data_IF_542851153085
#
_entry.id   IF_542851153085
#
_cell.length_a   1.000
_cell.length_b   1.000
_cell.length_c   1.000
_cell.angle_alpha   90.00
_cell.angle_beta   90.00
_cell.angle_gamma   90.00
#
_symmetry.space_group_name_H-M   'P 1'
#
loop_
_entity.id
_entity.type
_entity.pdbx_description
1 polymer ?
#
# COMPACT_ATOMS: atom_id res chain seq x y z
N UNK A 1 -12.56 46.72 23.55
CA UNK A 1 -11.73 45.67 22.79
C UNK A 1 -11.50 46.72 21.60
N UNK A 2 -10.95 46.92 20.60
CA UNK A 2 -10.92 47.49 19.46
C UNK A 2 -12.24 46.94 18.40
N UNK A 3 -12.88 47.91 17.42
CA UNK A 3 -13.46 46.97 16.37
C UNK A 3 -12.76 46.25 15.23
N UNK A 4 -11.36 45.90 15.15
CA UNK A 4 -10.04 45.80 14.76
C UNK A 4 -9.99 44.48 14.86
N UNK A 5 -9.71 44.54 16.42
CA UNK A 5 -9.32 43.17 17.29
C UNK A 5 -10.37 42.35 17.37
N UNK A 6 -11.70 42.67 17.06
CA UNK A 6 -13.29 41.47 16.81
C UNK A 6 -12.80 41.06 15.62
N UNK A 7 -12.61 41.81 14.53
CA UNK A 7 -13.07 41.34 13.02
C UNK A 7 -11.08 40.50 13.11
N UNK A 8 -10.16 41.08 13.70
CA UNK A 8 -9.28 39.61 13.15
C UNK A 8 -9.14 38.94 14.12
N UNK A 9 -9.85 38.81 15.46
CA UNK A 9 -9.97 37.42 16.18
C UNK A 9 -10.73 36.97 15.50
N UNK A 10 -12.23 37.38 15.11
CA UNK A 10 -13.16 36.39 14.19
C UNK A 10 -12.33 35.50 13.51
N UNK A 11 -11.15 36.30 12.16
CA UNK A 11 -11.31 35.60 10.95
C UNK A 11 -9.73 34.80 11.25
N UNK A 12 -9.58 34.80 12.50
CA UNK A 12 -8.37 33.49 13.05
C UNK A 12 -9.34 33.16 13.38
N UNK A 13 -10.42 32.72 13.81
CA UNK A 13 -11.26 31.66 13.78
C UNK A 13 -11.70 30.81 12.48
N UNK A 14 -12.23 32.05 11.87
CA UNK A 14 -12.67 31.38 10.09
C UNK A 14 -11.81 30.63 9.53
N UNK A 15 -10.63 30.98 9.36
CA UNK A 15 -9.40 30.98 8.40
C UNK A 15 -9.41 29.14 8.42
N UNK A 16 -8.87 28.88 9.55
CA UNK A 16 -8.52 27.25 10.03
C UNK A 16 -10.02 27.01 9.88
N UNK A 17 -11.08 27.10 10.25
CA UNK A 17 -12.30 26.25 9.93
C UNK A 17 -12.96 25.90 7.89
N UNK A 18 -12.66 27.40 7.52
CA UNK A 18 -12.48 27.48 5.68
C UNK A 18 -11.35 25.98 5.41
N UNK A 19 -9.92 26.56 5.52
CA UNK A 19 -9.84 25.38 5.16
C UNK A 19 -9.60 23.63 5.27
N UNK A 20 -9.62 24.01 6.93
CA UNK A 20 -10.22 22.48 7.23
C UNK A 20 -11.62 21.93 6.28
N UNK A 21 -12.78 22.00 6.59
CA UNK A 21 -14.03 21.87 5.77
C UNK A 21 -14.27 22.41 4.92
N UNK A 22 -14.63 23.64 4.30
CA UNK A 22 -14.76 23.69 2.67
C UNK A 22 -13.96 23.70 1.85
N UNK A 23 -12.90 23.35 1.73
CA UNK A 23 -12.30 22.99 0.73
C UNK A 23 -12.25 21.46 0.20
N UNK A 24 -12.69 21.41 -1.50
CA UNK A 24 -13.11 19.94 -1.52
C UNK A 24 -11.90 19.10 -1.44
N UNK A 25 -11.13 18.05 -1.17
CA UNK A 25 -9.93 16.94 -1.46
C UNK A 25 -9.49 16.54 -2.53
N UNK A 26 -9.86 16.68 -4.06
CA UNK A 26 -9.25 16.98 -5.17
C UNK A 26 -8.41 18.15 -5.41
N UNK A 27 -9.43 19.63 -4.78
CA UNK A 27 -8.68 20.90 -5.48
C UNK A 27 -7.72 20.99 -4.37
N UNK A 28 -7.17 20.32 -2.94
CA UNK A 28 -6.24 20.41 -1.99
C UNK A 28 -4.95 19.73 -2.41
N UNK A 29 -5.52 18.06 -2.71
CA UNK A 29 -4.27 17.66 -3.09
C UNK A 29 -3.29 17.96 -4.07
N UNK A 30 -3.89 18.81 -5.22
CA UNK A 30 -3.03 19.58 -6.31
C UNK A 30 -2.26 20.26 -5.73
N UNK A 31 -2.18 20.52 -5.08
CA UNK A 31 -1.53 22.11 -4.48
C UNK A 31 -1.61 22.33 -2.76
N UNK A 32 -1.62 20.62 -2.19
CA UNK A 32 -1.63 20.68 -1.09
C UNK A 32 -0.86 21.50 0.28
N UNK A 33 0.82 21.77 -0.10
CA UNK A 33 1.45 22.57 0.38
C UNK A 33 1.23 23.90 0.07
N UNK A 34 0.89 24.45 -0.96
CA UNK A 34 0.52 26.09 -1.39
C UNK A 34 -0.57 26.35 -0.47
N UNK A 35 -1.93 25.61 -0.14
CA UNK A 35 -3.34 26.04 0.21
C UNK A 35 -2.53 25.99 2.32
N UNK A 36 -1.70 24.69 2.18
CA UNK A 36 -1.54 24.81 3.42
C UNK A 36 -0.84 25.93 4.50
N UNK A 37 0.09 26.08 3.70
CA UNK A 37 1.11 27.24 3.81
C UNK A 37 0.17 28.99 3.68
N UNK A 38 -1.03 28.62 2.89
CA UNK A 38 -1.27 30.17 2.59
C UNK A 38 -2.35 30.21 3.53
N UNK A 39 -3.06 29.22 4.47
CA UNK A 39 -3.77 29.18 5.75
C UNK A 39 -3.02 29.27 7.07
N UNK A 40 -2.17 29.20 6.44
CA UNK A 40 -1.01 29.31 8.01
C UNK A 40 -0.57 30.84 7.48
N UNK A 41 -0.68 31.60 6.77
CA UNK A 41 -0.24 32.66 6.39
C UNK A 41 -0.99 33.88 6.90
N UNK A 42 -2.11 33.42 6.23
CA UNK A 42 -3.18 34.17 6.25
C UNK A 42 -3.94 34.20 8.19
N UNK A 43 -3.49 33.04 8.73
CA UNK A 43 -3.93 32.71 10.03
C UNK A 43 -2.87 33.72 11.03
N UNK A 44 -1.41 33.61 10.72
CA UNK A 44 -0.34 34.34 11.22
C UNK A 44 -0.81 35.86 11.42
N UNK A 45 -1.17 36.25 10.15
CA UNK A 45 -1.83 37.77 10.19
C UNK A 45 -2.35 37.90 10.52
N UNK A 46 -3.67 37.52 10.67
CA UNK A 46 -5.23 37.77 11.32
C UNK A 46 -4.77 37.39 12.73
N UNK A 47 -3.58 36.43 13.80
CA UNK A 47 -3.65 36.38 14.65
C UNK A 47 -2.70 37.57 14.67
N UNK A 48 -1.50 37.63 14.39
CA UNK A 48 -0.57 38.93 14.43
C UNK A 48 -1.09 40.02 14.67
N UNK A 49 -1.76 40.75 14.37
CA UNK A 49 -3.30 41.75 13.95
C UNK A 49 -3.44 41.56 15.47
N UNK A 50 -4.47 40.41 15.73
CA UNK A 50 -5.83 40.50 16.54
C UNK A 50 -4.80 40.84 18.38
N UNK A 51 -3.57 39.99 18.03
CA UNK A 51 -2.43 40.33 19.68
C UNK A 51 -2.07 41.48 19.72
N UNK A 52 -1.46 41.94 18.14
CA UNK A 52 -1.18 43.56 18.35
C UNK A 52 -1.93 45.15 18.79
N UNK A 53 -3.11 44.56 17.89
CA UNK A 53 -4.40 45.55 18.41
C UNK A 53 -3.63 46.61 17.46
N UNK A 54 -3.28 46.30 16.45
CA UNK A 54 -2.47 47.53 15.38
C UNK A 54 -3.53 47.81 14.95
N UNK A 55 -3.94 49.73 14.50
CA UNK A 55 -4.78 50.41 14.29
C UNK A 55 -4.26 51.00 12.53
N UNK A 56 -3.02 50.84 12.54
CA UNK A 56 -2.32 51.00 11.24
C UNK A 56 -1.03 49.88 10.78
N UNK A 57 -0.68 50.70 9.93
CA UNK A 57 0.45 49.60 9.16
C UNK A 57 1.72 50.83 9.91
N UNK A 58 1.69 52.11 10.47
CA UNK A 58 2.16 53.35 11.09
C UNK A 58 2.78 52.37 12.54
N UNK A 59 1.95 51.66 13.04
CA UNK A 59 2.34 51.40 14.33
C UNK A 59 3.07 49.68 14.62
N UNK A 60 2.94 49.32 12.78
CA UNK A 60 4.47 47.89 13.38
C UNK A 60 5.75 48.70 13.06
N UNK A 61 5.58 49.97 12.39
CA UNK A 61 6.78 50.58 12.06
C UNK A 61 7.91 51.93 12.93
N UNK A 62 6.43 52.20 13.91
CA UNK A 62 6.86 53.35 14.28
C UNK A 62 7.42 52.48 16.21
N UNK A 63 8.67 53.34 16.43
CA UNK A 63 9.13 52.86 17.71
C UNK A 63 8.65 53.61 18.78
N UNK A 64 7.80 52.53 19.70
CA UNK A 64 7.12 53.35 20.84
C UNK A 64 8.12 54.59 21.36
N UNK A 65 7.22 55.67 21.46
CA UNK A 65 7.94 56.75 21.89
C UNK A 65 8.38 56.73 23.64
N UNK A 66 9.66 57.30 23.96
CA UNK A 66 10.22 57.35 25.38
C UNK A 66 8.95 57.23 26.43
N UNK A 67 8.48 56.17 27.20
CA UNK A 67 7.41 56.46 27.62
C UNK A 67 5.82 56.04 27.67
N UNK A 68 5.60 55.52 26.62
CA UNK A 68 4.52 54.81 26.16
C UNK A 68 4.75 53.11 26.52
N UNK A 69 3.70 52.96 27.73
CA UNK A 69 3.69 51.27 27.75
C UNK A 69 3.18 50.49 26.58
N UNK A 70 4.08 49.32 26.38
CA UNK A 70 3.40 48.89 25.33
C UNK A 70 2.80 48.11 25.71
N UNK A 71 1.42 47.78 25.34
CA UNK A 71 0.24 46.69 25.98
C UNK A 71 1.32 44.96 25.92
N UNK A 72 0.95 44.15 27.31
CA UNK A 72 1.36 43.02 26.81
C UNK A 72 1.19 42.03 26.46
N UNK A 73 0.08 42.58 25.80
CA UNK A 73 -0.71 41.46 24.39
C UNK A 73 0.35 41.52 23.06
N UNK A 74 0.55 42.69 23.02
CA UNK A 74 1.53 43.16 21.90
C UNK A 74 3.13 43.08 21.39
N UNK A 75 3.29 42.74 22.83
CA UNK A 75 4.56 42.04 22.89
C UNK A 75 3.93 40.35 22.78
N UNK A 76 3.86 39.72 22.71
CA UNK A 76 3.25 38.30 22.48
C UNK A 76 3.05 37.85 21.04
N UNK A 77 2.47 39.22 20.24
CA UNK A 77 2.14 38.83 18.84
C UNK A 77 3.44 38.54 17.91
N UNK A 78 4.91 38.48 17.77
CA UNK A 78 5.53 37.66 17.60
C UNK A 78 5.48 35.96 17.41
N UNK A 79 5.09 35.81 18.91
CA UNK A 79 4.50 34.54 18.73
C UNK A 79 3.54 33.74 18.24
N UNK A 80 2.87 34.43 17.42
CA UNK A 80 1.43 34.39 16.53
C UNK A 80 2.19 33.01 15.61
N UNK A 81 3.16 33.32 15.26
CA UNK A 81 4.48 32.15 14.25
C UNK A 81 3.82 30.54 14.30
N UNK A 82 4.00 30.48 15.63
CA UNK A 82 3.46 28.50 16.83
C UNK A 82 2.58 28.20 16.32
N UNK A 83 1.67 28.69 16.37
CA UNK A 83 0.41 28.41 16.23
C UNK A 83 -0.02 28.36 14.97
N UNK A 84 0.38 29.17 13.99
CA UNK A 84 0.47 29.25 12.36
C UNK A 84 1.34 27.91 12.21
N UNK A 85 2.20 28.06 12.42
CA UNK A 85 3.21 26.93 12.23
C UNK A 85 2.34 24.92 12.19
N UNK A 86 2.06 24.67 13.62
CA UNK A 86 0.95 24.13 14.24
C UNK A 86 0.21 23.45 12.82
N UNK A 87 -0.93 24.83 13.03
CA UNK A 87 -1.82 24.89 11.62
C UNK A 87 -1.34 23.93 10.09
N UNK A 88 -0.61 24.92 9.81
CA UNK A 88 0.38 24.07 8.33
C UNK A 88 0.47 22.84 8.79
N UNK A 89 0.69 22.12 9.55
CA UNK A 89 1.00 20.20 9.89
C UNK A 89 -0.44 19.65 10.19
N UNK A 90 -1.19 20.67 10.88
CA UNK A 90 -2.17 19.89 10.93
C UNK A 90 -2.82 19.68 10.01
N UNK A 91 -3.49 20.88 8.86
CA UNK A 91 -3.91 20.41 7.80
C UNK A 91 -2.90 19.58 6.42
N UNK A 92 -1.92 19.69 6.59
CA UNK A 92 -0.91 18.84 5.77
C UNK A 92 -1.68 16.99 6.53
N UNK A 93 -1.43 16.78 7.46
CA UNK A 93 -2.07 15.54 8.36
C UNK A 93 -3.64 15.21 8.48
N UNK A 94 -4.31 16.36 8.33
CA UNK A 94 -5.72 15.91 8.24
C UNK A 94 -6.00 15.51 6.86
N UNK A 95 -5.46 16.32 5.54
CA UNK A 95 -6.10 16.04 4.12
C UNK A 95 -5.31 14.48 3.56
N UNK A 96 -4.00 13.94 4.14
CA UNK A 96 -3.91 12.99 4.22
C UNK A 96 -4.61 11.88 4.29
N UNK A 97 -5.56 12.27 5.46
CA UNK A 97 -6.46 11.20 6.05
C UNK A 97 -7.48 11.10 4.99
N UNK A 98 -8.00 12.70 4.62
CA UNK A 98 -9.21 12.80 4.10
C UNK A 98 -8.98 11.91 2.29
N UNK A 99 -7.95 11.97 1.89
CA UNK A 99 -7.12 10.94 0.58
C UNK A 99 -7.62 9.46 1.24
N UNK A 100 -6.90 9.05 2.10
CA UNK A 100 -7.15 7.82 2.80
C UNK A 100 -8.96 7.40 2.59
N UNK A 101 -9.52 8.19 3.64
CA UNK A 101 -10.94 8.24 3.71
C UNK A 101 -11.92 7.88 2.67
N UNK A 102 -11.58 8.67 1.79
CA UNK A 102 -11.94 8.44 0.17
C UNK A 102 -11.72 8.16 -0.42
N UNK A 103 -10.78 7.38 -0.61
CA UNK A 103 -10.69 6.15 -1.15
C UNK A 103 -10.66 4.68 -0.18
N UNK A 104 -11.21 5.10 0.58
CA UNK A 104 -11.91 3.58 1.49
C UNK A 104 -13.18 3.16 1.48
N UNK A 105 -13.91 4.80 1.13
CA UNK A 105 -15.50 4.73 0.88
C UNK A 105 -15.83 4.77 -0.54
N UNK A 106 -15.03 5.15 -1.16
CA UNK A 106 -15.04 5.09 -2.68
C UNK A 106 -14.17 4.39 -3.92
N UNK A 107 -13.49 3.69 -3.39
CA UNK A 107 -12.23 3.03 -4.07
C UNK A 107 -12.30 2.51 -4.84
N UNK A 108 -12.00 2.32 -6.05
CA UNK A 108 -12.25 1.29 -7.47
C UNK A 108 -11.00 0.95 -7.65
N UNK A 109 -10.73 -0.31 -7.84
CA UNK A 109 -9.63 -0.85 -8.37
C UNK A 109 -9.46 -0.95 -9.34
N UNK A 110 -7.89 -0.53 -10.54
CA UNK A 110 -8.17 -0.86 -11.83
C UNK A 110 -6.09 -1.19 -11.65
N UNK A 111 -6.01 -0.99 -12.86
CA UNK A 111 -4.23 -1.35 -13.45
C UNK A 111 -3.97 -0.24 -14.34
N UNK A 112 -3.07 0.32 -13.66
CA UNK A 112 -2.57 1.65 -14.01
C UNK A 112 -0.72 0.66 -14.78
N UNK A 113 0.14 1.75 -15.36
CA UNK A 113 1.07 1.58 -16.13
C UNK A 113 1.60 2.28 -15.59
N UNK A 114 2.87 2.39 -15.38
CA UNK A 114 3.51 3.53 -14.97
C UNK A 114 5.01 3.63 -16.45
N UNK A 115 4.31 5.21 -16.09
CA UNK A 115 5.14 5.58 -17.80
C UNK A 115 6.51 6.75 -17.42
N UNK A 116 7.02 6.66 -16.04
CA UNK A 116 8.14 7.36 -15.67
C UNK A 116 8.25 7.42 -14.66
N UNK A 117 9.83 7.92 -14.04
CA UNK A 117 10.12 7.91 -12.52
C UNK A 117 11.12 9.04 -12.13
N UNK A 118 10.94 9.81 -11.32
CA UNK A 118 12.28 10.41 -11.18
C UNK A 118 12.61 10.50 -9.88
N UNK A 119 14.07 10.45 -9.30
CA UNK A 119 14.39 10.47 -8.12
C UNK A 119 15.36 12.16 -7.97
N UNK A 120 14.72 12.82 -6.74
CA UNK A 120 15.33 13.92 -6.79
C UNK A 120 16.53 13.82 -5.60
N UNK A 121 17.23 14.27 -5.48
CA UNK A 121 18.26 14.18 -4.09
C UNK A 121 18.36 15.93 -4.04
N UNK A 122 17.77 15.89 -2.60
CA UNK A 122 18.23 17.39 -2.31
C UNK A 122 19.09 17.61 -1.54
N UNK A 123 20.30 17.87 -1.72
CA UNK A 123 22.00 17.80 -0.68
C UNK A 123 21.56 19.46 0.33
N UNK A 124 21.53 19.72 1.31
CA UNK A 124 21.97 20.87 2.37
C UNK A 124 22.85 20.31 3.10
N UNK A 125 23.62 21.08 3.36
CA UNK A 125 25.00 20.90 4.47
C UNK A 125 24.67 19.51 5.62
N UNK A 126 26.08 18.74 5.22
CA UNK A 126 26.09 17.77 5.46
C UNK A 126 25.02 16.25 5.34
N UNK A 127 24.20 17.01 4.74
CA UNK A 127 22.84 15.56 4.67
C UNK A 127 21.95 15.85 3.09
N UNK A 128 21.99 14.70 2.65
CA UNK A 128 21.63 14.12 1.37
C UNK A 128 20.40 13.48 1.64
N UNK A 129 19.19 13.99 0.86
CA UNK A 129 17.86 13.63 0.75
C UNK A 129 17.21 12.64 -0.05
N UNK A 130 16.89 11.81 -0.72
CA UNK A 130 16.40 11.28 -1.82
C UNK A 130 14.90 11.47 -1.95
N UNK A 131 14.40 12.04 -2.56
CA UNK A 131 12.63 11.39 -2.52
C UNK A 131 12.56 10.95 -3.74
N UNK A 132 11.73 9.55 -3.98
CA UNK A 132 11.87 9.14 -5.62
C UNK A 132 9.91 9.23 -5.61
N UNK A 133 9.83 9.06 -7.07
CA UNK A 133 8.19 8.94 -7.20
C UNK A 133 7.97 8.81 -8.48
N UNK A 134 7.10 8.05 -8.87
CA UNK A 134 6.54 7.28 -10.26
C UNK A 134 5.06 8.06 -10.82
N UNK A 135 5.22 8.64 -11.68
CA UNK A 135 4.25 8.62 -12.76
C UNK A 135 3.15 7.52 -13.51
N UNK A 136 2.11 7.66 -13.00
CA UNK A 136 1.08 6.05 -13.24
C UNK A 136 0.24 7.20 -14.12
N UNK A 137 -0.27 6.00 -15.25
CA UNK A 137 -1.16 6.50 -15.94
C UNK A 137 -2.03 4.99 -15.81
N UNK A 138 -3.46 5.20 -15.73
CA UNK A 138 -4.58 4.26 -15.54
C UNK A 138 -5.65 5.25 -16.57
N UNK A 139 -6.92 3.94 -16.56
CA UNK A 139 -7.96 4.10 -17.07
C UNK A 139 -9.33 3.86 -15.91
N UNK A 140 -10.06 4.88 -16.02
CA UNK A 140 -11.28 4.83 -15.13
C UNK A 140 -12.32 3.93 -15.69
N UNK A 141 -13.71 3.84 -14.80
CA UNK A 141 -14.53 3.11 -15.51
C UNK A 141 -15.57 3.58 -16.16
N UNK A 142 -14.97 4.71 -16.83
CA UNK A 142 -15.72 5.66 -17.91
C UNK A 142 -14.80 5.66 -19.34
N UNK A 143 -13.45 5.05 -19.03
CA UNK A 143 -12.39 4.87 -20.33
C UNK A 143 -11.94 6.18 -20.44
N UNK A 144 -11.60 6.83 -19.75
CA UNK A 144 -11.06 8.50 -19.88
C UNK A 144 -10.01 7.61 -18.78
N UNK A 145 -8.56 8.68 -19.43
CA UNK A 145 -7.01 7.89 -19.04
C UNK A 145 -7.42 9.10 -18.07
N UNK A 146 -6.01 8.56 -17.30
CA UNK A 146 -5.47 9.90 -15.79
C UNK A 146 -3.83 9.54 -15.83
N UNK A 147 -4.11 10.66 -15.57
CA UNK A 147 -2.08 10.63 -15.08
C UNK A 147 -1.91 11.35 -13.78
N UNK A 148 -1.31 10.70 -12.90
CA UNK A 148 -0.82 11.08 -11.21
C UNK A 148 0.90 11.05 -10.84
N UNK A 149 1.03 11.43 -10.35
CA UNK A 149 2.25 11.10 -9.56
C UNK A 149 2.12 10.90 -7.83
N UNK A 150 2.85 9.63 -7.86
CA UNK A 150 3.19 9.26 -6.49
C UNK A 150 4.33 8.77 -5.99
N UNK A 151 4.68 9.56 -4.66
CA UNK A 151 5.52 9.11 -4.05
C UNK A 151 5.69 7.91 -3.67
N UNK A 152 7.08 7.11 -3.70
CA UNK A 152 7.04 5.68 -3.46
C UNK A 152 8.71 5.85 -2.59
N UNK A 153 8.65 4.74 -2.01
CA UNK A 153 9.87 4.51 -1.12
C UNK A 153 11.38 4.08 -2.25
N UNK A 154 12.49 4.19 -1.77
CA UNK A 154 13.48 4.10 -2.23
C UNK A 154 13.73 2.20 -3.37
N UNK A 155 13.28 1.22 -2.41
CA UNK A 155 12.86 -0.01 -2.46
C UNK A 155 12.14 -0.39 -3.40
N UNK A 156 10.83 0.02 -3.30
CA UNK A 156 9.67 0.24 -4.31
C UNK A 156 10.10 0.91 -5.61
N UNK A 157 10.62 1.76 -5.53
CA UNK A 157 11.37 2.88 -6.63
C UNK A 157 12.43 1.68 -7.39
N UNK A 158 13.54 1.33 -6.74
CA UNK A 158 13.78 0.02 -7.95
C UNK A 158 13.23 -0.75 -8.03
N UNK A 159 12.25 -1.63 -7.77
CA UNK A 159 11.47 -2.56 -7.97
C UNK A 159 10.46 -2.49 -9.32
N UNK A 160 10.18 -0.95 -9.33
CA UNK A 160 8.78 -0.36 -10.17
C UNK A 160 9.80 0.48 -11.32
N UNK A 161 9.56 -0.43 -12.47
CA UNK A 161 10.42 -0.37 -13.76
C UNK A 161 8.78 0.36 -14.98
N UNK A 162 9.77 1.79 -15.71
CA UNK A 162 8.94 1.88 -16.87
C UNK A 162 8.52 0.89 -17.45
N UNK A 163 6.59 1.02 -17.52
CA UNK A 163 5.96 0.09 -18.30
C UNK A 163 5.70 -0.99 -17.76
N UNK A 164 6.04 -1.00 -16.48
CA UNK A 164 5.41 -1.88 -15.26
C UNK A 164 3.91 -1.60 -15.18
N UNK A 165 2.94 -3.17 -14.88
CA UNK A 165 1.52 -2.43 -14.86
C UNK A 165 1.47 -3.03 -13.03
N UNK A 166 0.54 -1.61 -12.52
CA UNK A 166 0.46 -1.70 -11.36
C UNK A 166 -0.62 -1.65 -10.98
N UNK A 167 -1.50 -1.79 -9.40
CA UNK A 167 -2.53 -1.97 -8.86
C UNK A 167 -2.58 -0.40 -8.65
N UNK A 168 -3.67 0.30 -9.10
CA UNK A 168 -4.34 1.60 -9.19
C UNK A 168 -5.77 1.63 -8.08
N UNK A 169 -5.91 2.08 -6.88
CA UNK A 169 -7.26 2.37 -6.41
C UNK A 169 -7.25 4.07 -6.41
N UNK A 170 -8.34 4.17 -7.36
CA UNK A 170 -9.02 5.78 -7.55
C UNK A 170 -10.57 5.68 -6.75
N UNK A 171 -10.86 7.00 -6.57
CA UNK A 171 -12.15 7.56 -6.13
C UNK A 171 -12.79 7.72 -6.95
N UNK A 172 -14.01 6.74 -7.22
CA UNK A 172 -15.16 7.15 -8.15
C UNK A 172 -15.93 8.35 -8.01
N UNK A 173 -15.77 9.23 -7.18
CA UNK A 173 -16.19 10.48 -7.17
C UNK A 173 -15.02 11.56 -7.92
N UNK A 174 -13.69 10.74 -7.84
CA UNK A 174 -12.79 12.01 -7.67
C UNK A 174 -11.61 11.51 -8.29
N UNK A 175 -11.76 10.85 -9.58
CA UNK A 175 -10.67 9.76 -10.09
C UNK A 175 -9.01 10.74 -10.16
N UNK A 176 -9.18 12.21 -10.21
CA UNK A 176 -7.54 12.33 -9.46
C UNK A 176 -7.42 12.18 -8.33
N UNK A 177 -7.99 11.73 -7.89
CA UNK A 177 -7.92 10.81 -6.58
C UNK A 177 -7.48 9.49 -6.45
N UNK A 178 -5.60 9.12 -6.66
CA UNK A 178 -5.78 7.61 -7.43
C UNK A 178 -4.44 7.59 -6.19
N UNK A 179 -4.45 6.19 -6.19
CA UNK A 179 -3.31 5.81 -5.11
C UNK A 179 -2.56 4.54 -5.58
N UNK A 180 -1.26 4.27 -5.82
CA UNK A 180 -0.56 2.98 -6.14
C UNK A 180 -0.69 2.31 -5.14
N UNK A 181 -0.84 0.59 -5.20
CA UNK A 181 -0.71 -0.31 -4.06
C UNK A 181 0.03 -1.01 -4.33
N UNK A 182 1.07 -1.48 -3.71
CA UNK A 182 2.04 -2.63 -4.43
C UNK A 182 1.35 -3.78 -3.37
N UNK A 183 1.04 -3.81 -2.05
CA UNK A 183 0.85 -5.10 -1.67
C UNK A 183 -0.63 -5.51 -1.19
N UNK A 184 -0.99 -6.83 -1.43
CA UNK A 184 -2.47 -7.14 -1.02
C UNK A 184 -3.06 -6.66 -0.21
N UNK A 185 -2.29 -6.51 1.00
CA UNK A 185 -2.41 -6.57 2.56
C UNK A 185 -3.02 -4.94 2.51
N UNK A 186 -2.72 -4.36 2.13
CA UNK A 186 -2.81 -2.80 2.10
C UNK A 186 -4.15 -2.46 1.03
N UNK A 187 -4.42 -3.14 -0.01
CA UNK A 187 -5.27 -3.34 -0.84
C UNK A 187 -6.88 -3.61 -0.10
N UNK A 188 -6.89 -4.27 0.73
CA UNK A 188 -7.91 -4.45 1.43
C UNK A 188 -8.40 -3.26 2.42
N UNK A 189 -7.41 -2.17 2.64
CA UNK A 189 -8.21 -0.75 2.82
C UNK A 189 -8.83 -0.24 2.50
N UNK A 190 -8.56 -0.50 0.88
CA UNK A 190 -9.56 0.55 0.13
C UNK A 190 -10.87 -0.39 -0.94
N UNK A 191 -10.26 -1.37 -1.03
CA UNK A 191 -11.35 -2.51 -1.66
C UNK A 191 -11.72 -3.71 -1.41
N UNK A 192 -12.45 -4.33 -1.00
CA UNK A 192 -12.48 -5.67 -0.93
C UNK A 192 -12.42 -6.76 -1.83
N UNK A 193 -11.14 -7.37 -1.44
CA UNK A 193 -10.01 -8.28 -2.31
C UNK A 193 -10.15 -9.47 -1.57
N UNK A 194 -10.33 -11.01 -2.09
CA UNK A 194 -9.87 -11.95 -1.48
C UNK A 194 -8.92 -12.20 -1.17
N UNK A 195 -8.36 -12.97 -0.01
CA UNK A 195 -7.16 -13.00 0.59
C UNK A 195 -6.99 -13.90 1.44
N UNK A 196 -7.56 -15.21 1.34
CA UNK A 196 -6.97 -15.98 2.46
C UNK A 196 -6.29 -17.00 1.64
N UNK A 197 -6.08 -17.57 2.58
CA UNK A 197 -4.86 -18.99 2.02
C UNK A 197 -5.45 -20.19 1.79
N UNK A 198 -4.51 -20.18 0.59
CA UNK A 198 -4.74 -21.23 -0.54
C UNK A 198 -4.71 -22.80 0.92
N UNK A 199 -5.86 -23.48 0.99
CA UNK A 199 -6.09 -24.74 1.83
C UNK A 199 -5.72 -26.34 0.63
N UNK A 200 -5.43 -26.90 1.48
CA UNK A 200 -5.39 -28.07 1.24
C UNK A 200 -7.32 -29.04 0.34
N UNK A 201 -8.02 -28.33 1.06
CA UNK A 201 -9.04 -28.42 1.12
C UNK A 201 -9.50 -27.59 -0.80
N UNK A 202 -9.03 -26.76 -0.75
CA UNK A 202 -9.21 -25.83 -2.26
C UNK A 202 -8.00 -26.73 -3.25
N UNK A 203 -7.08 -27.62 -2.89
CA UNK A 203 -6.33 -28.30 -4.22
C UNK A 203 -6.98 -29.43 -4.29
N UNK A 204 -7.28 -29.99 -3.13
CA UNK A 204 -8.36 -31.38 -3.30
C UNK A 204 -9.14 -31.08 -4.64
N UNK A 205 -9.94 -29.89 -4.01
CA UNK A 205 -11.18 -29.64 -5.15
C UNK A 205 -11.03 -29.67 -6.42
N UNK A 206 -9.43 -28.88 -7.03
CA UNK A 206 -9.09 -28.71 -8.16
C UNK A 206 -8.70 -30.21 -8.23
N UNK A 207 -8.00 -31.09 -7.84
CA UNK A 207 -7.63 -32.35 -8.50
C UNK A 207 -8.68 -33.62 -8.35
N UNK A 208 -9.83 -33.24 -7.89
CA UNK A 208 -11.33 -34.07 -7.86
C UNK A 208 -12.03 -33.48 -9.32
N UNK A 209 -11.55 -32.28 -9.53
CA UNK A 209 -12.15 -31.91 -11.18
C UNK A 209 -13.19 -30.68 -10.59
N UNK A 210 -14.08 -30.34 -9.60
CA UNK A 210 -14.71 -29.65 -8.88
C UNK A 210 -15.01 -28.09 -10.05
N UNK A 211 -13.41 -27.88 -10.27
CA UNK A 211 -13.33 -26.63 -10.68
C UNK A 211 -12.81 -27.02 -11.89
N UNK A 212 -13.93 -26.37 -13.05
CA UNK A 212 -13.50 -26.38 -14.81
C UNK A 212 -12.27 -25.72 -14.84
N UNK A 213 -11.45 -26.26 -16.15
CA UNK A 213 -9.95 -25.71 -15.98
C UNK A 213 -9.91 -23.75 -16.50
N UNK A 214 -11.25 -23.70 -17.52
CA UNK A 214 -11.42 -22.46 -18.44
C UNK A 214 -11.61 -21.65 -16.90
N UNK A 215 -12.18 -22.14 -15.80
CA UNK A 215 -12.33 -21.69 -14.55
C UNK A 215 -11.69 -21.13 -13.61
N UNK A 216 -10.48 -21.69 -13.86
CA UNK A 216 -9.29 -21.84 -12.82
C UNK A 216 -8.92 -20.44 -11.97
N UNK A 217 -8.57 -20.25 -13.46
CA UNK A 217 -8.19 -18.48 -12.67
C UNK A 217 -9.04 -17.82 -11.69
N UNK A 218 -9.92 -17.64 -12.36
CA UNK A 218 -11.31 -17.20 -11.35
C UNK A 218 -11.42 -17.39 -10.47
N UNK A 219 -11.48 -19.36 -9.84
CA UNK A 219 -11.48 -19.58 -8.81
C UNK A 219 -10.54 -19.67 -7.64
N UNK A 220 -9.63 -19.44 -8.10
CA UNK A 220 -8.14 -19.30 -7.72
C UNK A 220 -7.81 -17.94 -7.01
N UNK A 221 -8.53 -16.47 -7.75
CA UNK A 221 -8.85 -15.38 -7.65
C UNK A 221 -10.43 -14.91 -6.65
N UNK A 222 -10.82 -15.69 -6.55
CA UNK A 222 -12.03 -15.78 -5.47
C UNK A 222 -11.65 -16.62 -4.30
N UNK A 223 -10.35 -17.15 -4.19
CA UNK A 223 -9.55 -17.32 -2.31
C UNK A 223 -8.87 -16.66 -2.17
N UNK A 224 -7.84 -15.94 -3.42
CA UNK A 224 -6.90 -15.37 -3.26
C UNK A 224 -6.43 -14.22 -4.42
N UNK A 225 -6.46 -12.81 -4.74
CA UNK A 225 -6.17 -12.09 -5.70
C UNK A 225 -4.88 -12.40 -6.27
N UNK A 226 -4.57 -12.05 -7.67
CA UNK A 226 -3.72 -12.05 -8.51
C UNK A 226 -3.13 -13.52 -9.18
N UNK A 227 -3.90 -14.54 -8.95
CA UNK A 227 -3.60 -15.55 -10.21
C UNK A 227 -4.04 -15.17 -11.55
N UNK A 228 -2.70 -15.33 -12.27
CA UNK A 228 -2.51 -15.73 -13.93
C UNK A 228 -2.20 -17.11 -14.17
N UNK A 229 -3.07 -17.67 -15.01
CA UNK A 229 -2.44 -18.63 -15.90
C UNK A 229 -1.98 -19.09 -17.23
N UNK A 230 -1.43 -19.64 -17.19
CA UNK A 230 -0.96 -20.11 -18.90
C UNK A 230 -2.42 -20.42 -19.35
N UNK A 231 -2.06 -20.33 -21.28
CA UNK A 231 -3.14 -20.62 -21.96
C UNK A 231 -3.04 -22.27 -21.95
N UNK A 232 -1.82 -23.51 -21.56
CA UNK A 232 -2.19 -24.49 -21.42
C UNK A 232 -3.39 -24.57 -20.39
N UNK A 233 -3.26 -24.21 -19.31
CA UNK A 233 -4.00 -24.23 -18.43
C UNK A 233 -3.61 -25.23 -17.06
N UNK A 234 -2.44 -25.50 -17.28
CA UNK A 234 -1.97 -26.71 -16.36
C UNK A 234 -1.02 -26.04 -15.56
N UNK A 235 -0.63 -24.36 -15.71
CA UNK A 235 0.31 -23.86 -14.92
C UNK A 235 -0.72 -22.31 -14.46
N UNK A 236 -0.27 -22.11 -12.93
CA UNK A 236 -0.81 -20.61 -12.59
C UNK A 236 -0.13 -20.15 -11.39
N UNK A 237 -0.02 -19.11 -11.33
CA UNK A 237 1.13 -18.37 -10.50
C UNK A 237 0.95 -16.86 -10.05
N UNK A 238 0.86 -17.01 -8.90
CA UNK A 238 0.36 -15.64 -7.79
C UNK A 238 2.10 -15.00 -7.83
N UNK A 239 2.11 -14.01 -8.14
CA UNK A 239 3.94 -13.27 -8.08
C UNK A 239 3.89 -12.35 -6.72
N UNK A 240 2.74 -11.73 -6.67
CA UNK A 240 2.62 -11.07 -5.48
C UNK A 240 2.73 -12.04 -4.11
N UNK A 241 2.14 -13.27 -4.17
CA UNK A 241 2.13 -14.16 -3.00
C UNK A 241 3.91 -14.81 -2.86
N UNK A 242 4.01 -15.34 -4.27
CA UNK A 242 5.20 -15.97 -4.33
C UNK A 242 4.87 -17.59 -4.37
N UNK A 243 3.46 -17.34 -4.56
CA UNK A 243 3.31 -19.29 -5.14
C UNK A 243 2.91 -19.36 -6.59
N UNK A 244 2.46 -20.94 -6.38
CA UNK A 244 2.13 -21.50 -7.39
C UNK A 244 1.49 -22.83 -7.69
N UNK A 245 0.76 -23.30 -8.95
CA UNK A 245 0.23 -24.40 -8.95
C UNK A 245 0.63 -25.00 -9.95
N UNK A 246 1.21 -26.48 -10.64
CA UNK A 246 1.03 -26.74 -11.52
C UNK A 246 0.11 -28.39 -11.71
N UNK A 247 -0.53 -28.28 -12.53
CA UNK A 247 -1.51 -29.42 -12.49
C UNK A 247 -0.82 -30.58 -13.49
N UNK A 248 -0.96 -31.87 -13.48
CA UNK A 248 -0.71 -32.85 -14.26
C UNK A 248 -1.61 -33.02 -15.52
N UNK A 249 -1.27 -33.84 -16.71
CA UNK A 249 -2.39 -33.92 -17.36
C UNK A 249 -3.13 -34.48 -17.28
N UNK A 250 -3.19 -35.68 -16.14
CA UNK A 250 -4.10 -36.89 -15.80
C UNK A 250 -5.16 -36.08 -14.86
N UNK A 251 -4.66 -35.07 -13.69
CA UNK A 251 -5.28 -34.59 -12.84
C UNK A 251 -5.15 -35.33 -11.55
N UNK A 252 -3.87 -36.78 -11.73
CA UNK A 252 -3.71 -37.56 -10.68
C UNK A 252 -3.09 -37.05 -9.82
N UNK A 253 -1.99 -35.53 -10.01
CA UNK A 253 -1.01 -34.68 -9.41
C UNK A 253 -1.46 -33.17 -9.66
N UNK A 254 -0.98 -32.72 -8.20
CA UNK A 254 -0.87 -31.41 -8.15
C UNK A 254 0.51 -30.82 -7.41
N UNK A 255 0.80 -30.14 -7.98
CA UNK A 255 2.14 -29.64 -7.59
C UNK A 255 1.81 -27.99 -6.93
N UNK A 256 1.91 -28.27 -5.83
CA UNK A 256 1.59 -26.54 -5.38
C UNK A 256 3.07 -25.68 -4.77
N UNK A 257 3.46 -24.71 -5.48
CA UNK A 257 4.71 -24.23 -4.90
C UNK A 257 4.69 -23.25 -3.79
N UNK A 258 5.39 -22.72 -2.78
CA UNK A 258 5.70 -21.64 -1.55
C UNK A 258 6.73 -21.35 -1.65
N UNK A 259 6.76 -19.82 -1.52
CA UNK A 259 8.41 -19.27 -1.75
C UNK A 259 8.54 -19.37 0.25
N UNK A 260 9.65 -19.76 1.15
CA UNK A 260 9.92 -19.24 2.13
C UNK A 260 11.03 -19.06 2.59
N UNK A 261 11.03 -18.34 4.01
CA UNK A 261 12.53 -17.57 4.48
C UNK A 261 13.15 -18.82 5.04
N UNK A 262 14.74 -18.79 4.14
CA UNK A 262 15.53 -19.73 4.88
C UNK A 262 15.96 -19.34 6.52
N UNK A 263 15.58 -18.23 6.61
CA UNK A 263 16.22 -17.85 8.15
C UNK A 263 15.11 -18.46 9.20
N UNK A 264 13.38 -18.33 8.88
CA UNK A 264 12.15 -18.95 9.37
C UNK A 264 11.95 -20.55 9.26
N UNK A 265 12.57 -21.24 8.44
CA UNK A 265 12.09 -22.60 7.75
C UNK A 265 12.25 -23.87 9.14
N UNK A 266 12.13 -23.28 10.35
CA UNK A 266 12.45 -23.93 11.53
C UNK A 266 11.20 -24.70 12.26
N UNK A 267 9.99 -23.99 11.58
CA UNK A 267 8.86 -24.10 12.24
C UNK A 267 7.86 -24.63 10.51
N UNK A 268 6.90 -25.43 10.98
CA UNK A 268 5.27 -25.49 10.15
C UNK A 268 4.88 -24.86 9.68
N UNK A 269 4.72 -24.64 8.09
CA UNK A 269 3.91 -23.95 7.85
C UNK A 269 2.94 -23.90 8.54
N UNK A 270 2.67 -22.43 7.59
CA UNK A 270 0.58 -22.57 8.09
C UNK A 270 0.16 -23.62 6.66
N UNK A 271 0.25 -24.03 6.06
CA UNK A 271 -0.40 -25.14 4.89
C UNK A 271 0.15 -26.26 5.65
N UNK A 272 1.30 -26.65 6.37
CA UNK A 272 1.06 -27.74 7.06
C UNK A 272 0.18 -28.38 8.62
N UNK A 273 0.32 -27.03 8.94
CA UNK A 273 -1.28 -26.90 9.93
C UNK A 273 -2.10 -27.25 9.46
N UNK A 274 -2.45 -26.79 8.23
CA UNK A 274 -3.74 -26.85 7.27
C UNK A 274 -3.71 -28.10 6.83
N UNK A 275 -2.66 -29.09 6.67
CA UNK A 275 -2.72 -30.79 6.34
C UNK A 275 -3.30 -31.59 7.49
N UNK A 276 -2.50 -31.15 9.01
CA UNK A 276 -2.95 -32.13 10.26
C UNK A 276 -4.34 -31.20 10.73
N UNK A 277 -4.69 -30.32 10.14
CA UNK A 277 -6.31 -29.97 10.63
C UNK A 277 -7.25 -30.57 9.83
N UNK A 278 -6.93 -30.55 9.03
CA UNK A 278 -7.76 -31.48 7.96
C UNK A 278 -7.70 -33.04 7.72
N UNK A 279 -7.24 -33.88 8.96
CA UNK A 279 -7.15 -35.36 8.63
C UNK A 279 -5.89 -35.73 8.40
N UNK A 280 -4.93 -35.49 7.37
CA UNK A 280 -3.91 -35.49 7.67
C UNK A 280 -2.73 -36.32 8.16
N UNK A 281 -2.53 -37.16 8.18
CA UNK A 281 -1.45 -38.09 9.21
C UNK A 281 0.32 -37.80 8.84
N UNK A 282 1.11 -37.04 9.50
CA UNK A 282 2.56 -37.18 9.04
C UNK A 282 3.32 -38.26 9.00
N UNK A 283 4.17 -38.41 8.33
CA UNK A 283 4.86 -39.88 8.32
C UNK A 283 6.22 -39.40 7.80
N UNK A 284 7.30 -39.29 8.71
CA UNK A 284 8.68 -39.31 8.20
C UNK A 284 9.14 -40.34 7.50
N UNK A 285 10.13 -40.28 6.39
CA UNK A 285 10.96 -41.52 6.22
C UNK A 285 12.43 -40.78 5.42
N UNK A 286 12.93 -41.81 5.65
CA UNK A 286 14.28 -41.67 5.02
C UNK A 286 15.02 -42.16 4.11
N UNK A 287 14.86 -42.28 3.22
CA UNK A 287 15.44 -42.85 1.66
C UNK A 287 16.72 -41.70 1.17
N UNK A 288 17.97 -42.75 1.43
CA UNK A 288 18.83 -42.70 0.43
C UNK A 288 19.87 -41.27 1.77
N UNK A 289 19.15 -41.16 2.64
CA UNK A 289 20.00 -39.91 3.71
C UNK A 289 19.34 -38.70 3.12
N UNK A 290 17.89 -38.65 3.00
CA UNK A 290 17.18 -37.65 2.56
C UNK A 290 15.65 -37.95 3.37
N UNK A 291 15.84 -36.93 4.47
CA UNK A 291 14.30 -36.82 5.21
C UNK A 291 13.32 -36.19 4.36
N UNK A 292 12.57 -37.35 3.84
CA UNK A 292 11.35 -36.84 2.82
C UNK A 292 9.86 -36.96 4.19
N UNK A 293 9.18 -35.74 3.82
CA UNK A 293 8.37 -35.56 4.91
C UNK A 293 6.83 -36.08 4.23
N UNK A 294 6.11 -36.98 4.18
CA UNK A 294 5.16 -37.62 4.12
C UNK A 294 3.42 -37.24 4.95
N UNK A 295 2.60 -36.41 4.03
CA UNK A 295 1.85 -36.17 4.99
C UNK A 295 0.28 -37.10 4.34
N UNK A 296 -0.53 -37.74 4.69
CA UNK A 296 -1.74 -38.81 3.77
C UNK A 296 -3.05 -39.22 4.62
N UNK A 297 -3.65 -38.93 3.91
CA UNK A 297 -5.17 -39.96 4.16
C UNK A 297 -5.34 -41.13 3.45
N UNK A 298 -6.32 -41.65 3.46
CA UNK A 298 -6.85 -42.34 2.70
C UNK A 298 -7.33 -42.23 0.95
N UNK A 299 -7.43 -40.89 1.17
CA UNK A 299 -7.48 -40.80 -0.75
C UNK A 299 -6.36 -39.89 -1.32
N UNK A 300 -5.44 -39.46 -0.56
CA UNK A 300 -4.41 -38.54 -1.29
C UNK A 300 -3.38 -38.70 0.18
N UNK A 301 -2.48 -38.09 -0.50
CA UNK A 301 -0.87 -38.17 -0.89
C UNK A 301 -0.47 -37.08 -0.65
N UNK A 302 0.72 -36.23 0.02
CA UNK A 302 1.66 -35.28 0.20
C UNK A 302 2.67 -35.10 0.45
N UNK A 303 3.47 -35.13 -0.54
CA UNK A 303 4.69 -35.18 -0.56
C UNK A 303 5.47 -33.78 -0.29
N UNK A 304 6.28 -33.71 0.27
CA UNK A 304 6.95 -32.19 0.45
C UNK A 304 8.33 -32.42 -0.01
N UNK A 305 8.96 -31.47 -1.05
CA UNK A 305 10.53 -31.37 -1.16
C UNK A 305 10.67 -29.87 -0.91
N UNK A 306 11.96 -30.03 -0.88
CA UNK A 306 12.85 -28.32 -0.76
C UNK A 306 13.58 -28.50 -2.01
N UNK A 307 13.20 -27.18 -2.78
CA UNK A 307 14.43 -26.50 -3.38
C UNK A 307 14.85 -25.38 -3.11
N UNK A 308 16.14 -24.90 -3.67
CA UNK A 308 17.03 -23.88 -3.19
C UNK A 308 17.49 -23.39 -4.44
N UNK A 309 17.27 -22.57 -4.77
CA UNK A 309 17.69 -21.96 -6.72
C UNK A 309 18.59 -20.56 -6.19
N UNK A 310 19.86 -21.38 -6.76
CA UNK A 310 20.77 -20.49 -6.32
C UNK A 310 21.09 -19.39 -7.54
N UNK A 311 20.60 -17.93 -7.04
CA UNK A 311 20.52 -16.64 -8.09
C UNK A 311 21.52 -16.48 -7.86
N UNK A 312 22.37 -15.58 -8.72
CA UNK A 312 23.37 -14.22 -8.84
C UNK A 312 22.49 -13.09 -9.32
N UNK A 313 22.20 -12.62 -7.87
CA UNK A 313 21.85 -11.21 -7.77
C UNK A 313 22.46 -10.02 -8.91
N UNK A 314 22.34 -9.27 -9.25
CA UNK A 314 22.55 -8.30 -10.59
C UNK A 314 23.78 -7.32 -9.72
N UNK A 315 24.37 -7.74 -8.75
CA UNK A 315 24.91 -6.80 -7.42
C UNK A 315 25.60 -7.61 -6.72
N UNK A 316 25.76 -9.18 -7.48
CA UNK A 316 26.92 -9.88 -6.94
C UNK A 316 26.83 -10.44 -5.69
N UNK A 317 26.14 -10.40 -4.75
CA UNK A 317 25.69 -11.10 -3.95
C UNK A 317 24.72 -11.99 -4.03
N UNK A 318 24.71 -13.57 -3.27
CA UNK A 318 24.50 -14.44 -3.60
C UNK A 318 22.76 -14.23 -2.72
N UNK A 319 21.33 -14.38 -3.73
CA UNK A 319 20.00 -14.46 -2.93
C UNK A 319 19.67 -15.70 -3.36
N UNK A 320 19.43 -16.36 -2.24
CA UNK A 320 18.97 -18.04 -1.98
C UNK A 320 17.11 -17.71 -2.34
N UNK A 321 16.94 -18.33 -3.01
CA UNK A 321 15.40 -17.86 -3.37
C UNK A 321 14.82 -19.89 -2.61
N UNK A 322 14.09 -19.97 -2.07
CA UNK A 322 13.99 -21.35 -1.38
C UNK A 322 12.62 -21.38 -1.60
N UNK A 323 12.29 -22.43 -2.19
CA UNK A 323 10.57 -23.36 -2.30
C UNK A 323 10.25 -24.40 -1.62
N UNK A 324 9.57 -24.16 -1.04
CA UNK A 324 8.65 -25.64 -0.50
C UNK A 324 7.54 -26.34 -1.86
N UNK A 325 7.51 -27.78 -2.05
CA UNK A 325 7.03 -27.69 -3.16
C UNK A 325 6.34 -29.04 -2.57
N UNK A 326 4.87 -29.09 -2.54
CA UNK A 326 3.95 -29.82 -1.93
C UNK A 326 3.47 -30.84 -3.30
N UNK A 327 3.42 -31.94 -3.62
CA UNK A 327 2.70 -32.61 -4.26
C UNK A 327 1.75 -33.49 -3.83
N UNK A 328 0.62 -33.21 -4.35
CA UNK A 328 -0.73 -33.63 -4.19
C UNK A 328 -1.40 -35.04 -4.59
N UNK A 329 -1.26 -35.41 -4.25
CA UNK A 329 -1.58 -37.09 -5.01
C UNK A 329 -2.83 -38.10 -4.65
N UNK A 330 -3.49 -38.62 -5.64
CA UNK A 330 -4.93 -39.09 -5.42
C UNK A 330 -4.40 -40.23 -5.49
N UNK A 331 -4.62 -40.85 -4.18
CA UNK A 331 -4.21 -42.37 -3.52
C UNK A 331 -5.48 -42.97 -4.04
N UNK A 332 -5.41 -43.75 -5.69
CA UNK A 332 -6.23 -44.24 -6.27
C UNK A 332 -6.17 -46.15 -5.96
N UNK A 333 -5.59 -46.44 -4.00
CA UNK A 333 -5.59 -47.09 -4.06
C UNK A 333 -7.05 -48.29 -3.67
N UNK A 334 -8.39 -47.74 -4.22
CA UNK A 334 -9.45 -48.54 -4.55
C UNK A 334 -9.37 -49.42 -5.60
N UNK A 335 -8.93 -50.58 -5.72
CA UNK A 335 -9.02 -52.01 -6.24
C UNK A 335 -8.58 -52.56 -7.01
N UNK A 336 -7.41 -52.83 -6.77
CA UNK A 336 -6.77 -54.14 -7.80
C UNK A 336 -7.06 -55.32 -6.76
#
# INVERSE_FOLDING_TARGET
MSLGRIIFTSLSVLIPVTFYAIIPVDVYERHDMFYSFAAGFLFFGALFLALGDFQSLYDLTSKPEPGEEVPALRKLSPFAVLPAFVLVFVLVFHQSSRKEDELAAYGKLTKGKIVGGKATTTTRRFQSNTTYSIDVMYVDSLDRQHKFEESVSGSDFNDLYEGAIVDVVYSKQHPALAKVVTDVSALKAFVNVPSDTLTIGHLTAILEGSVPRDSMVQYLNSINYEWTGEASGYFFANEKRKIAIKLFEDNSELAYVEEFNMMTAASDTDFERNLTKNGFKKKASSANGETQEFYYTDRYIVSKERKVSDNKSSNGMPTFEAYWIYHVIRNDQEGS
#
